data_IF_777268326842
#
_entry.id   IF_777268326842
#
_cell.length_a   1.000
_cell.length_b   1.000
_cell.length_c   1.000
_cell.angle_alpha   90.00
_cell.angle_beta   90.00
_cell.angle_gamma   90.00
#
_symmetry.space_group_name_H-M   'P 1'
#
loop_
_entity.id
_entity.type
_entity.pdbx_description
1 polymer ?
#
# COMPACT_ATOMS: atom_id res chain seq x y z
N UNK A 1 -14.25 23.23 0.94
CA UNK A 1 -13.49 22.01 0.63
C UNK A 1 -12.75 22.09 -0.27
N UNK A 2 -12.29 21.12 -0.39
CA UNK A 2 -10.96 20.87 -1.50
C UNK A 2 -11.34 20.80 -2.53
N UNK A 3 -10.98 21.23 -3.82
CA UNK A 3 -11.78 20.34 -5.15
C UNK A 3 -10.82 19.60 -5.80
N UNK A 4 -11.76 19.00 -6.23
CA UNK A 4 -10.87 17.43 -6.94
C UNK A 4 -10.58 17.23 -7.95
N UNK A 5 -10.03 16.59 -8.66
CA UNK A 5 -10.18 16.52 -10.37
C UNK A 5 -9.73 15.04 -10.41
N UNK A 6 -10.42 14.44 -10.24
CA UNK A 6 -10.34 12.63 -10.78
C UNK A 6 -9.87 12.49 -12.67
N UNK A 7 -9.22 11.79 -12.67
CA UNK A 7 -8.35 11.23 -13.52
C UNK A 7 -8.41 9.96 -14.21
N UNK A 8 -9.12 9.82 -15.03
CA UNK A 8 -9.04 7.81 -15.73
C UNK A 8 -7.93 7.57 -16.38
N UNK A 9 -7.81 6.56 -16.56
CA UNK A 9 -6.75 6.33 -17.68
C UNK A 9 -7.26 6.64 -19.45
N UNK A 10 -8.49 6.44 -19.32
CA UNK A 10 -9.30 6.84 -20.80
C UNK A 10 -9.28 8.10 -21.10
N UNK A 11 -9.26 9.32 -19.73
CA UNK A 11 -9.02 10.43 -20.04
C UNK A 11 -7.80 11.02 -20.21
N UNK A 12 -6.71 10.56 -19.99
CA UNK A 12 -5.27 10.86 -19.86
C UNK A 12 -4.61 9.44 -19.82
N UNK A 13 -3.65 8.89 -20.76
CA UNK A 13 -2.67 7.87 -20.62
C UNK A 13 -1.68 8.27 -19.66
N UNK A 14 -1.85 8.22 -18.05
CA UNK A 14 -1.13 9.03 -17.20
C UNK A 14 0.28 8.13 -17.20
N UNK A 15 0.30 6.90 -17.63
CA UNK A 15 1.64 6.18 -18.10
C UNK A 15 2.81 6.80 -18.68
N UNK A 16 2.94 7.54 -19.98
CA UNK A 16 2.83 8.68 -20.19
C UNK A 16 3.74 9.46 -19.81
N UNK A 17 4.98 9.77 -19.19
CA UNK A 17 5.48 10.76 -18.50
C UNK A 17 5.10 11.98 -19.22
N UNK A 18 5.58 12.65 -20.15
CA UNK A 18 5.47 13.77 -20.82
C UNK A 18 3.71 14.32 -21.22
N UNK A 19 2.85 12.88 -21.57
CA UNK A 19 1.44 13.54 -21.44
C UNK A 19 0.92 14.01 -20.18
N UNK A 20 1.44 13.46 -19.05
CA UNK A 20 1.44 13.95 -17.88
C UNK A 20 2.04 15.03 -17.36
N UNK A 21 3.21 15.47 -17.57
CA UNK A 21 4.37 16.26 -16.97
C UNK A 21 3.71 17.66 -17.79
N UNK A 22 2.82 18.00 -19.18
CA UNK A 22 2.22 18.66 -20.16
C UNK A 22 0.63 18.71 -19.61
N UNK A 23 0.02 17.74 -19.22
CA UNK A 23 -1.50 17.49 -18.34
C UNK A 23 -1.41 18.79 -17.11
N UNK A 24 -0.38 18.16 -15.70
CA UNK A 24 -0.02 19.09 -14.94
C UNK A 24 0.35 19.78 -14.68
N UNK A 25 1.39 20.73 -15.77
CA UNK A 25 1.44 22.40 -16.37
C UNK A 25 0.35 22.84 -16.59
N UNK A 26 -0.81 22.61 -17.52
CA UNK A 26 -1.87 23.11 -17.87
C UNK A 26 -2.56 23.31 -16.62
N UNK A 27 -2.84 22.11 -15.89
CA UNK A 27 -3.92 21.97 -14.94
C UNK A 27 -3.89 22.91 -13.31
N UNK A 28 -2.15 23.04 -13.23
CA UNK A 28 -1.35 23.65 -12.04
C UNK A 28 -2.17 23.27 -10.91
N UNK A 29 -2.31 21.63 -10.28
CA UNK A 29 -3.06 21.47 -9.11
C UNK A 29 -2.20 21.69 -8.14
N UNK A 30 -1.99 21.93 -7.51
CA UNK A 30 -1.49 22.19 -5.73
C UNK A 30 -0.79 20.94 -5.10
N UNK A 31 -1.57 19.37 -5.37
CA UNK A 31 -1.15 18.46 -4.46
C UNK A 31 -1.74 17.64 -6.22
N UNK A 32 -0.84 16.46 -6.11
CA UNK A 32 -1.16 14.94 -7.08
C UNK A 32 -1.30 13.92 -6.35
N UNK A 33 -2.45 12.99 -6.27
CA UNK A 33 -2.60 12.07 -5.81
C UNK A 33 -2.52 10.54 -6.78
N UNK A 34 -1.53 10.16 -6.60
CA UNK A 34 -1.36 8.51 -7.38
C UNK A 34 -2.05 7.43 -6.29
N UNK A 35 -3.66 7.23 -7.02
CA UNK A 35 -4.72 5.87 -6.07
C UNK A 35 -4.33 4.86 -6.96
N UNK A 36 -3.64 4.83 -8.60
CA UNK A 36 -3.54 3.76 -9.47
C UNK A 36 -2.69 2.71 -8.83
N UNK A 37 -3.04 1.85 -9.22
CA UNK A 37 -2.42 0.37 -9.33
C UNK A 37 -2.96 -0.58 -10.15
N UNK A 38 -2.31 -1.77 -9.96
CA UNK A 38 -2.73 -3.22 -10.55
C UNK A 38 -2.70 -3.94 -9.68
N UNK A 39 -4.38 -4.41 -8.88
CA UNK A 39 -4.32 -5.12 -7.76
C UNK A 39 -4.40 -7.09 -8.45
N UNK A 40 -4.76 -7.27 -9.67
CA UNK A 40 -5.12 -8.53 -10.52
C UNK A 40 -6.81 -8.46 -10.13
N UNK A 41 -7.37 -9.39 -10.96
CA UNK A 41 -8.31 -10.06 -11.04
C UNK A 41 -8.55 -11.73 -10.66
N UNK A 42 -9.21 -12.44 -9.94
CA UNK A 42 -10.46 -11.54 -9.08
C UNK A 42 -9.79 -11.12 -8.17
N UNK A 43 -8.49 -11.18 -7.26
CA UNK A 43 -7.77 -10.59 -6.17
C UNK A 43 -6.27 -10.69 -6.60
N UNK A 44 -4.90 -10.19 -5.71
CA UNK A 44 -3.89 -9.93 -5.81
C UNK A 44 -2.64 -11.34 -6.12
N UNK A 45 -3.84 -12.27 -5.92
CA UNK A 45 -2.55 -13.66 -6.50
C UNK A 45 -2.67 -13.77 -8.00
N UNK A 46 -3.85 -13.07 -8.63
CA UNK A 46 -3.32 -12.99 -10.05
C UNK A 46 -2.03 -12.48 -10.43
N UNK A 47 -1.83 -11.24 -9.57
CA UNK A 47 -0.35 -10.55 -10.23
C UNK A 47 0.84 -11.84 -10.40
N UNK A 48 0.63 -12.93 -9.73
CA UNK A 48 1.90 -14.11 -10.30
C UNK A 48 1.71 -14.79 -11.57
N UNK A 49 1.00 -14.46 -12.00
CA UNK A 49 1.29 -13.99 -13.64
C UNK A 49 0.93 -13.47 -14.33
N UNK A 50 0.03 -12.40 -13.96
CA UNK A 50 0.30 -10.72 -14.80
C UNK A 50 1.28 -9.99 -14.40
N UNK A 51 2.69 -11.00 -14.07
CA UNK A 51 3.95 -9.71 -13.74
C UNK A 51 4.62 -8.47 -14.31
N UNK A 52 4.52 -8.68 -15.40
CA UNK A 52 4.64 -7.61 -16.67
C UNK A 52 3.87 -6.54 -16.21
N UNK A 53 2.34 -6.58 -16.39
CA UNK A 53 1.53 -5.68 -15.79
C UNK A 53 1.04 -5.18 -14.72
N UNK A 54 2.07 -5.76 -13.58
CA UNK A 54 2.05 -5.95 -12.20
C UNK A 54 2.89 -4.63 -12.00
N UNK A 55 3.80 -5.54 -12.69
CA UNK A 55 4.93 -3.81 -12.66
C UNK A 55 4.73 -2.74 -13.51
N UNK A 56 3.90 -2.89 -14.28
CA UNK A 56 3.97 -1.62 -15.19
C UNK A 56 2.68 -0.97 -14.65
N UNK A 57 1.81 -1.28 -13.70
CA UNK A 57 0.79 -0.86 -12.97
C UNK A 57 1.27 0.08 -11.86
N UNK A 58 2.09 -0.83 -11.17
CA UNK A 58 2.51 -0.23 -9.34
C UNK A 58 4.08 0.38 -9.02
N UNK A 59 5.02 -0.14 -10.01
CA UNK A 59 6.45 0.52 -9.52
C UNK A 59 6.42 1.32 -11.27
N UNK A 60 6.48 1.23 -12.61
CA UNK A 60 6.79 2.02 -13.72
C UNK A 60 6.11 2.80 -13.00
N UNK A 61 4.17 2.95 -13.31
CA UNK A 61 3.66 4.23 -12.87
C UNK A 61 3.78 5.17 -12.19
N UNK A 62 3.92 4.10 -10.61
CA UNK A 62 4.52 4.97 -9.71
C UNK A 62 5.41 5.91 -9.60
N UNK A 63 6.73 5.87 -10.27
CA UNK A 63 7.74 6.50 -10.93
C UNK A 63 7.30 7.84 -11.87
N UNK A 64 6.31 6.93 -12.78
CA UNK A 64 6.09 8.65 -13.80
C UNK A 64 5.76 9.12 -12.82
N UNK A 65 4.39 9.07 -12.71
CA UNK A 65 3.49 10.08 -12.03
C UNK A 65 4.58 11.03 -10.91
N UNK A 66 5.45 10.37 -9.84
CA UNK A 66 5.94 10.70 -8.97
C UNK A 66 7.42 11.64 -9.48
N UNK A 67 8.01 11.39 -10.70
CA UNK A 67 8.82 11.79 -11.60
C UNK A 67 8.26 13.48 -12.32
N UNK A 68 7.23 12.88 -12.66
CA UNK A 68 6.20 14.33 -13.58
C UNK A 68 5.78 15.53 -12.66
N UNK A 69 5.39 15.05 -11.32
CA UNK A 69 5.08 15.70 -10.19
C UNK A 69 6.45 16.35 -9.69
N UNK A 70 7.54 16.58 -9.66
CA UNK A 70 8.73 17.06 -9.11
C UNK A 70 8.86 17.61 -10.61
N UNK A 71 9.56 17.55 -11.75
CA UNK A 71 9.38 18.25 -12.99
C UNK A 71 8.34 19.82 -13.15
N UNK A 72 7.41 19.44 -12.69
CA UNK A 72 6.62 20.44 -12.28
C UNK A 72 6.51 21.15 -11.43
N UNK A 73 7.37 21.27 -10.53
CA UNK A 73 7.22 21.27 -8.76
C UNK A 73 5.73 20.84 -7.85
N UNK A 74 5.13 20.07 -8.32
CA UNK A 74 4.33 19.91 -7.66
C UNK A 74 4.45 18.79 -6.41
N UNK A 75 4.03 18.78 -5.36
CA UNK A 75 3.61 18.01 -4.24
C UNK A 75 3.17 16.62 -4.96
N UNK A 76 3.19 15.65 -3.95
CA UNK A 76 2.53 14.30 -4.67
C UNK A 76 2.33 13.65 -3.28
N UNK A 77 1.39 12.53 -3.87
CA UNK A 77 1.75 11.37 -2.32
C UNK A 77 1.33 9.95 -3.26
N UNK A 78 1.51 8.55 -2.88
CA UNK A 78 1.42 8.05 -3.33
C UNK A 78 0.99 6.85 -2.23
N UNK A 79 -0.36 6.24 -2.98
CA UNK A 79 -1.07 5.00 -1.94
C UNK A 79 -0.12 3.78 -2.14
N UNK A 80 0.26 3.81 -1.18
CA UNK A 80 1.33 2.22 -1.45
C UNK A 80 0.52 1.34 -0.44
N UNK A 81 0.76 0.21 -0.19
CA UNK A 81 0.41 -1.22 0.51
C UNK A 81 1.44 -1.47 2.02
N UNK A 82 0.32 -1.81 3.18
CA UNK A 82 1.67 -2.20 4.32
C UNK A 82 1.41 -3.66 4.00
N UNK A 83 1.58 -4.08 2.64
CA UNK A 83 1.88 -5.86 2.24
C UNK A 83 3.51 -5.73 1.84
N UNK A 84 4.04 -4.31 1.94
CA UNK A 84 5.71 -4.03 1.83
C UNK A 84 6.11 -5.15 3.42
N UNK A 85 5.16 -5.19 4.34
CA UNK A 85 5.55 -5.89 5.77
C UNK A 85 5.01 -7.19 5.85
N UNK A 86 6.13 -8.21 6.02
CA UNK A 86 5.71 -9.89 6.37
C UNK A 86 5.67 -9.71 7.99
N UNK A 87 4.81 -10.56 8.82
CA UNK A 87 4.97 -10.39 10.36
C UNK A 87 4.89 -9.70 11.22
N UNK A 88 5.28 -9.60 12.40
CA UNK A 88 4.86 -8.61 13.15
C UNK A 88 6.46 -8.44 14.16
N UNK A 89 6.64 -7.71 14.80
CA UNK A 89 7.79 -7.78 15.93
C UNK A 89 7.55 -8.25 17.18
N UNK A 90 8.26 -8.87 17.77
CA UNK A 90 7.77 -9.79 19.05
C UNK A 90 9.30 -9.35 19.68
N UNK A 91 8.57 -9.03 21.05
CA UNK A 91 9.58 -8.75 21.67
C UNK A 91 9.61 -9.68 23.26
N UNK A 92 10.92 -10.19 23.29
CA UNK A 92 10.93 -11.14 24.21
C UNK A 92 11.96 -11.19 24.94
N UNK A 93 12.39 -10.51 25.98
CA UNK A 93 13.48 -10.81 27.26
C UNK A 93 14.25 -9.18 26.64
N UNK A 94 13.46 -8.44 26.33
CA UNK A 94 14.20 -7.11 26.26
C UNK A 94 14.98 -7.18 24.72
N UNK A 95 14.60 -8.28 23.35
CA UNK A 95 14.88 -8.17 22.32
C UNK A 95 14.03 -8.39 21.53
N UNK A 96 14.03 -7.34 20.18
CA UNK A 96 13.04 -7.94 19.41
C UNK A 96 13.18 -8.37 18.14
N UNK A 97 12.80 -9.30 17.52
CA UNK A 97 12.66 -9.81 16.23
C UNK A 97 11.05 -9.86 15.50
N UNK A 98 11.11 -10.14 14.18
CA UNK A 98 10.46 -10.03 13.60
C UNK A 98 10.02 -11.38 13.13
N UNK A 99 8.71 -12.16 13.11
CA UNK A 99 8.07 -13.30 13.51
C UNK A 99 7.51 -13.44 12.40
N UNK A 100 7.37 -14.44 11.26
CA UNK A 100 6.76 -14.45 9.81
C UNK A 100 5.46 -14.81 10.32
N UNK A 101 5.64 -15.91 11.32
CA UNK A 101 4.41 -17.13 11.43
C UNK A 101 4.16 -16.89 12.76
N UNK A 102 2.43 -15.63 12.64
CA UNK A 102 2.19 -15.42 14.48
C UNK A 102 0.78 -16.46 14.60
N UNK A 103 1.10 -17.66 13.42
CA UNK A 103 0.17 -18.82 14.33
C UNK A 103 0.69 -19.95 14.95
N UNK A 104 1.85 -20.09 15.22
CA UNK A 104 2.50 -20.88 15.82
C UNK A 104 2.22 -21.22 17.51
N UNK A 105 1.42 -22.38 18.22
CA UNK A 105 0.88 -22.19 19.29
C UNK A 105 1.25 -21.82 20.20
N UNK A 106 3.00 -21.53 20.42
CA UNK A 106 4.18 -21.33 21.48
C UNK A 106 3.64 -19.56 21.40
N UNK A 107 3.68 -19.48 20.32
CA UNK A 107 3.87 -17.78 20.25
C UNK A 107 2.24 -17.51 20.61
N UNK A 108 1.04 -18.05 19.93
CA UNK A 108 -0.07 -17.35 20.36
C UNK A 108 -0.39 -17.83 21.99
N UNK A 109 -0.08 -18.51 22.50
CA UNK A 109 0.31 -18.67 23.89
C UNK A 109 0.52 -17.05 25.00
N UNK A 110 1.91 -17.19 24.54
CA UNK A 110 2.17 -16.02 25.18
C UNK A 110 1.50 -14.65 24.19
N UNK A 111 0.93 -14.19 23.02
CA UNK A 111 0.35 -13.37 22.71
C UNK A 111 -1.17 -13.37 23.47
N UNK A 112 -1.51 -14.23 23.87
CA UNK A 112 -2.96 -14.51 24.89
C UNK A 112 -2.69 -13.72 25.99
N UNK A 113 -1.58 -13.85 26.92
CA UNK A 113 -1.17 -14.30 27.92
C UNK A 113 -0.50 -12.61 28.22
N UNK A 114 0.14 -11.95 27.40
CA UNK A 114 0.56 -10.77 27.38
C UNK A 114 0.57 -10.41 25.68
N UNK A 115 -0.39 -9.87 25.19
CA UNK A 115 -0.30 -9.04 24.10
C UNK A 115 0.50 -7.82 23.64
N UNK A 116 0.97 -7.15 24.87
CA UNK A 116 1.91 -6.05 24.43
C UNK A 116 3.55 -6.59 23.82
N UNK A 117 3.84 -8.54 23.58
CA UNK A 117 5.01 -8.63 23.45
C UNK A 117 4.71 -8.65 21.73
N UNK A 118 3.67 -8.26 21.27
CA UNK A 118 3.34 -8.06 19.89
C UNK A 118 3.49 -6.86 19.53
N UNK A 119 4.37 -6.09 18.59
CA UNK A 119 4.06 -4.86 17.72
C UNK A 119 3.65 -4.97 16.27
N UNK A 120 3.17 -3.92 15.68
CA UNK A 120 3.31 -3.45 14.19
C UNK A 120 4.80 -3.20 14.02
N UNK A 121 4.68 -3.00 12.49
CA UNK A 121 5.87 -2.07 11.83
C UNK A 121 5.00 -0.42 12.13
N UNK A 122 6.08 0.00 12.27
CA UNK A 122 6.19 1.79 12.02
C UNK A 122 6.74 2.42 11.11
N UNK A 123 5.82 3.21 10.54
CA UNK A 123 6.67 4.19 9.51
C UNK A 123 7.96 4.24 9.05
N UNK A 124 8.52 4.77 9.77
CA UNK A 124 10.02 4.27 10.01
C UNK A 124 10.84 2.90 9.71
N UNK A 125 10.02 1.91 9.56
CA UNK A 125 10.58 0.83 9.80
C UNK A 125 10.87 0.72 8.04
N UNK A 126 12.05 0.22 7.87
CA UNK A 126 12.07 -0.77 6.62
C UNK A 126 11.40 -1.56 5.76
N UNK A 127 10.65 -1.65 4.75
CA UNK A 127 10.36 -2.49 4.26
C UNK A 127 11.08 -4.14 4.26
N UNK A 128 10.34 -5.28 5.13
CA UNK A 128 11.10 -6.29 5.00
C UNK A 128 10.72 -7.29 3.97
N UNK A 129 9.92 -6.71 2.83
CA UNK A 129 9.44 -8.15 1.68
C UNK A 129 10.78 -8.62 1.34
N UNK A 130 10.68 -9.67 1.03
CA UNK A 130 11.42 -10.77 -0.05
C UNK A 130 10.86 -11.27 -1.14
N UNK A 131 10.87 -11.12 -2.47
CA UNK A 131 10.90 -11.84 -3.58
C UNK A 131 10.83 -13.74 -3.42
N UNK A 132 12.26 -14.03 -2.72
CA UNK A 132 12.77 -14.94 -2.49
C UNK A 132 12.79 -15.37 -1.17
N UNK A 133 11.71 -15.33 -0.55
CA UNK A 133 11.50 -15.92 0.92
C UNK A 133 10.15 -16.13 1.19
N UNK A 134 9.65 -17.03 1.53
CA UNK A 134 8.08 -17.15 2.20
C UNK A 134 7.75 -16.10 3.09
N UNK A 135 7.02 -15.35 3.70
CA UNK A 135 5.71 -14.79 2.38
C UNK A 135 6.36 -14.32 1.66
N UNK A 136 5.35 -14.38 0.10
CA UNK A 136 5.72 -13.49 -0.80
C UNK A 136 5.00 -13.73 -1.90
N UNK A 137 4.53 -12.24 -2.15
CA UNK A 137 3.95 -11.67 -3.61
C UNK A 137 4.40 -11.16 -4.31
N UNK A 138 4.39 -11.76 -5.91
CA UNK A 138 4.22 -10.66 -6.94
C UNK A 138 4.02 -9.07 -6.71
N UNK A 139 2.26 -8.80 -6.45
CA UNK A 139 2.23 -7.47 -5.64
C UNK A 139 2.45 -6.79 -4.76
N UNK A 140 2.93 -7.63 -3.62
CA UNK A 140 3.89 -7.17 -2.44
C UNK A 140 5.02 -6.56 -2.96
N UNK A 141 5.57 -7.20 -3.63
CA UNK A 141 7.06 -7.08 -4.18
C UNK A 141 7.40 -5.80 -5.03
N UNK A 142 6.18 -5.91 -5.89
CA UNK A 142 5.79 -4.33 -6.74
C UNK A 142 5.80 -3.49 -6.16
N UNK A 143 5.50 -3.48 -4.72
CA UNK A 143 4.99 -2.54 -4.50
C UNK A 143 5.99 -1.72 -3.39
N UNK A 144 6.36 -2.58 -2.56
CA UNK A 144 8.22 -2.55 -1.90
C UNK A 144 9.32 -1.53 -3.38
N UNK A 145 9.31 -2.34 -4.05
CA UNK A 145 10.28 -1.72 -5.33
C UNK A 145 9.56 -0.25 -5.79
N UNK A 146 8.18 0.12 -5.94
CA UNK A 146 7.72 1.11 -5.90
C UNK A 146 8.35 2.11 -4.97
N UNK A 147 8.34 1.63 -4.04
CA UNK A 147 8.58 2.59 -2.62
C UNK A 147 10.09 3.08 -2.82
N UNK A 148 11.00 2.00 -2.76
CA UNK A 148 12.70 1.98 -2.86
C UNK A 148 12.52 2.62 -4.14
N UNK A 149 12.15 2.89 -5.63
CA UNK A 149 11.97 4.06 -6.53
C UNK A 149 11.88 5.68 -5.88
N UNK A 150 10.78 5.63 -5.65
CA UNK A 150 10.56 7.26 -5.03
C UNK A 150 10.89 7.64 -3.98
N UNK A 151 11.27 7.19 -2.84
CA UNK A 151 11.33 7.52 -1.41
C UNK A 151 11.98 8.85 -1.15
N UNK A 152 13.51 8.69 -2.06
CA UNK A 152 14.35 10.14 -1.82
C UNK A 152 13.71 11.19 -2.93
N UNK A 153 12.52 10.88 -3.65
CA UNK A 153 12.15 11.66 -4.04
C UNK A 153 11.80 13.35 -3.47
N UNK A 154 11.90 14.55 -3.95
CA UNK A 154 11.65 15.82 -3.22
C UNK A 154 10.24 15.97 -3.25
N UNK A 155 9.35 16.61 -1.94
CA UNK A 155 7.57 17.02 -1.93
C UNK A 155 6.65 15.65 -1.86
N UNK A 156 7.20 14.29 -2.08
CA UNK A 156 6.01 12.93 -1.74
C UNK A 156 6.39 12.79 -0.96
N UNK A 157 5.02 12.26 -0.47
CA UNK A 157 4.03 11.30 0.36
C UNK A 157 3.74 10.07 0.17
N UNK A 158 3.72 9.14 1.23
CA UNK A 158 4.54 7.28 1.07
C UNK A 158 3.05 7.43 1.99
N UNK A 159 2.00 6.78 1.63
CA UNK A 159 1.19 6.43 2.26
C UNK A 159 0.35 5.04 2.01
N UNK A 160 0.89 3.62 3.62
CA UNK A 160 0.53 2.76 3.87
C UNK A 160 -0.91 1.77 3.35
N UNK A 161 -1.44 1.95 2.81
CA UNK A 161 -2.89 1.41 3.24
C UNK A 161 -2.96 -0.29 3.38
N UNK A 162 -3.30 -0.74 4.30
CA UNK A 162 -3.40 -2.05 4.90
C UNK A 162 -5.39 -2.23 5.24
N UNK A 163 -5.43 -3.52 4.40
CA UNK A 163 -6.60 -4.19 4.39
C UNK A 163 -7.91 -3.18 4.55
N UNK A 164 -8.45 -1.89 3.36
CA UNK A 164 -9.51 -1.26 3.45
C UNK A 164 -10.27 -1.64 3.88
N UNK A 165 -11.08 -1.00 4.61
CA UNK A 165 -12.65 -1.19 4.97
C UNK A 165 -13.31 -0.02 5.38
N UNK A 166 -14.61 -0.10 5.56
CA UNK A 166 -15.67 1.07 5.77
C UNK A 166 -16.86 0.42 6.04
N UNK A 167 -18.10 1.53 5.73
CA UNK A 167 -19.78 0.92 6.66
C UNK A 167 -20.35 0.74 5.04
N UNK A 168 -19.89 1.13 3.95
CA UNK A 168 -20.56 0.86 2.79
C UNK A 168 -20.54 -0.73 2.23
N UNK A 169 -21.34 -1.45 1.45
CA UNK A 169 -21.36 -2.72 1.71
C UNK A 169 -21.26 -2.86 0.13
N UNK A 170 -19.82 -3.29 -0.33
CA UNK A 170 -19.30 -2.95 -1.26
C UNK A 170 -18.97 -4.26 -2.25
N UNK A 171 -18.85 -5.35 -2.69
CA UNK A 171 -17.74 -6.29 -2.97
C UNK A 171 -16.24 -6.30 -3.11
N UNK A 172 -15.60 -4.82 -2.81
CA UNK A 172 -14.56 -4.62 -2.55
C UNK A 172 -13.96 -4.57 -1.04
N UNK A 173 -15.30 -4.13 -0.47
CA UNK A 173 -14.98 -3.68 1.21
C UNK A 173 -14.48 -5.16 1.77
N UNK A 174 -13.69 -4.97 2.25
CA UNK A 174 -13.36 -6.31 3.50
C UNK A 174 -14.28 -6.57 4.22
N UNK A 175 -14.83 -6.12 5.20
CA UNK A 175 -15.84 -6.51 6.07
C UNK A 175 -17.18 -6.97 5.18
N UNK A 176 -17.32 -7.18 3.87
CA UNK A 176 -18.53 -7.42 2.91
C UNK A 176 -17.71 -8.92 2.39
N UNK A 177 -16.56 -9.14 2.00
CA UNK A 177 -15.67 -9.85 1.45
C UNK A 177 -16.05 -11.08 2.70
N UNK A 178 -15.26 -10.54 3.61
CA UNK A 178 -15.02 -12.11 5.06
C UNK A 178 -16.51 -12.53 5.12
N UNK A 179 -17.73 -12.02 5.31
CA UNK A 179 -18.71 -12.38 5.26
C UNK A 179 -19.21 -13.79 4.69
N UNK A 180 -18.05 -13.95 3.46
CA UNK A 180 -18.66 -14.84 1.99
C UNK A 180 -17.34 -15.70 2.39
N UNK A 181 -16.84 -15.77 2.80
CA UNK A 181 -15.22 -16.54 3.18
C UNK A 181 -15.83 -17.83 3.92
N UNK A 182 -15.70 -19.25 3.15
CA UNK A 182 -15.72 -20.38 3.85
C UNK A 182 -14.68 -20.86 4.96
N UNK A 183 -13.59 -20.09 5.11
CA UNK A 183 -12.37 -20.17 6.14
C UNK A 183 -12.27 -18.81 6.27
N UNK A 184 -11.94 -18.89 7.79
CA UNK A 184 -11.34 -17.25 7.85
C UNK A 184 -10.04 -17.67 8.84
N UNK A 185 -8.78 -17.22 8.76
CA UNK A 185 -7.43 -17.54 9.42
C UNK A 185 -7.87 -16.95 10.57
N UNK A 186 -7.63 -17.19 12.04
CA UNK A 186 -7.10 -16.80 13.16
C UNK A 186 -5.48 -16.08 13.29
N UNK A 187 -5.42 -15.13 12.82
CA UNK A 187 -4.28 -14.36 12.50
C UNK A 187 -4.60 -12.78 13.27
N UNK A 188 -3.62 -12.47 13.60
CA UNK A 188 -3.35 -10.91 13.86
C UNK A 188 -3.18 -9.93 12.42
N UNK A 189 -3.68 -9.06 12.35
CA UNK A 189 -3.85 -7.93 10.90
C UNK A 189 -4.11 -6.35 11.52
N UNK A 190 -3.20 -5.20 10.52
CA UNK A 190 -3.98 -4.27 10.47
C UNK A 190 -5.41 -4.06 9.30
N UNK A 191 -5.90 -2.94 10.00
CA UNK A 191 -7.40 -2.74 8.83
C UNK A 191 -6.95 -1.30 8.59
N UNK A 192 -7.20 -0.69 7.88
CA UNK A 192 -7.52 0.90 7.71
C UNK A 192 -8.86 1.69 7.20
N UNK A 193 -9.39 1.46 8.26
CA UNK A 193 -10.48 2.43 7.41
C UNK A 193 -10.67 3.56 6.55
N UNK A 194 -11.36 3.46 5.68
CA UNK A 194 -11.20 4.11 4.22
C UNK A 194 -11.06 5.94 4.83
N UNK A 195 -12.12 6.01 5.16
CA UNK A 195 -12.82 7.56 5.63
C UNK A 195 -11.49 8.19 6.46
N UNK A 196 -10.95 7.65 7.08
CA UNK A 196 -9.65 7.93 7.83
C UNK A 196 -8.30 7.98 7.84
N UNK A 197 -8.38 7.25 6.52
CA UNK A 197 -7.25 7.08 5.99
C UNK A 197 -6.99 8.43 4.98
N UNK A 198 -8.47 8.73 4.41
CA UNK A 198 -8.26 9.65 3.31
C UNK A 198 -8.08 11.19 3.87
N UNK A 199 -8.82 11.40 5.02
CA UNK A 199 -8.76 12.46 6.31
C UNK A 199 -7.67 12.43 6.45
N UNK A 200 -6.73 11.41 7.01
CA UNK A 200 -4.92 11.44 7.59
C UNK A 200 -4.13 11.46 6.71
N UNK A 201 -4.58 11.52 4.96
CA UNK A 201 -3.39 11.47 3.96
C UNK A 201 -4.01 13.18 3.21
N UNK A 202 -5.27 13.93 3.84
CA UNK A 202 -5.50 15.19 3.62
C UNK A 202 -4.93 16.60 4.61
N UNK A 203 -4.76 16.16 5.63
CA UNK A 203 -3.76 16.63 7.06
C UNK A 203 -2.76 16.36 7.16
N UNK A 204 -2.08 15.61 6.60
CA UNK A 204 -0.33 15.59 6.77
C UNK A 204 0.20 15.96 5.29
N UNK A 205 -0.75 17.17 4.49
CA UNK A 205 -0.48 17.62 2.99
C UNK A 205 -0.62 19.14 3.48
#
# INVERSE_FOLDING_TARGET
>A
GANFLAISRRELDYSHFDLLLEFIRIKKPTFVINVAGYVGQPNVDACEAAKSDTLRGNTLLAQTVAHACVAADVPWGYVSSGCIYSGAKVIEEGSERVEKDLTQPSLKALITENASIVSGFKETDQPNFSFHEPPCSFYSGSKALAESAIANLPRGYLWRLRIPFDEIDNPRNFLTKIQSYGKVYDNFNSLSHRGDFVCACLDLW
#
